data_IF_817398212249
#
_entry.id   IF_817398212249
#
_cell.length_a   1.000
_cell.length_b   1.000
_cell.length_c   1.000
_cell.angle_alpha   90.00
_cell.angle_beta   90.00
_cell.angle_gamma   90.00
#
_symmetry.space_group_name_H-M   'P 1'
#
loop_
_entity.id
_entity.type
_entity.pdbx_description
1 polymer ?
#
# COMPACT_ATOMS: atom_id res chain seq x y z
N UNK A 1 -40.81 -4.06 -3.54
CA UNK A 1 -39.66 -4.68 -2.59
C UNK A 1 -38.34 -3.75 -2.55
N UNK A 2 -38.31 -3.24 -1.43
CA UNK A 2 -37.12 -2.92 -1.32
C UNK A 2 -36.17 -3.90 -1.78
N UNK A 3 -35.24 -3.73 -2.84
CA UNK A 3 -33.53 -4.51 -3.03
C UNK A 3 -33.06 -4.07 -2.06
N UNK A 4 -32.25 -5.03 -1.32
CA UNK A 4 -31.14 -4.88 0.08
C UNK A 4 -29.79 -5.34 -1.13
N UNK A 5 -29.63 -3.86 -1.10
CA UNK A 5 -28.12 -3.75 -0.83
C UNK A 5 -27.26 -4.00 -0.27
N UNK A 6 -26.23 -4.66 -0.66
CA UNK A 6 -25.04 -5.25 0.28
C UNK A 6 -23.59 -4.70 -0.40
N UNK A 7 -22.64 -4.47 0.44
CA UNK A 7 -21.41 -4.67 -0.01
C UNK A 7 -20.92 -5.82 -0.91
N UNK A 8 -20.15 -5.11 -1.94
CA UNK A 8 -19.04 -6.08 -3.13
C UNK A 8 -18.87 -6.96 -2.05
N UNK A 9 -18.74 -8.54 -2.80
CA UNK A 9 -18.01 -9.43 -2.23
C UNK A 9 -16.48 -9.18 -1.90
N UNK A 10 -16.29 -9.48 -0.89
CA UNK A 10 -14.76 -9.50 -0.35
C UNK A 10 -14.54 -7.55 -0.44
N UNK A 11 -15.66 -6.66 0.12
CA UNK A 11 -15.15 -5.32 0.32
C UNK A 11 -15.60 -5.29 2.27
N UNK A 12 -15.83 -4.04 2.73
CA UNK A 12 -16.54 -4.17 4.07
C UNK A 12 -16.41 -2.66 4.56
N UNK A 13 -17.47 -2.37 5.11
CA UNK A 13 -17.16 -1.07 5.57
C UNK A 13 -16.97 -1.08 6.96
N UNK A 14 -16.18 -0.07 7.03
CA UNK A 14 -15.27 0.26 8.47
C UNK A 14 -16.33 1.58 9.22
N UNK A 15 -17.23 0.73 10.00
CA UNK A 15 -18.14 1.54 10.91
C UNK A 15 -17.16 2.12 11.82
N UNK A 16 -18.17 3.35 12.53
CA UNK A 16 -17.18 4.31 13.66
C UNK A 16 -16.41 3.70 14.81
N UNK A 17 -16.48 2.71 15.16
CA UNK A 17 -16.13 2.33 16.23
C UNK A 17 -14.48 1.24 15.52
N UNK A 18 -14.54 0.26 14.36
CA UNK A 18 -13.44 0.83 14.16
C UNK A 18 -12.63 1.47 13.24
N UNK A 19 -13.55 2.40 12.43
CA UNK A 19 -12.58 3.42 12.30
C UNK A 19 -11.97 4.08 13.12
N UNK A 20 -12.38 4.33 14.21
CA UNK A 20 -11.64 5.11 15.60
C UNK A 20 -9.94 4.15 15.61
N UNK A 21 -10.41 2.91 15.82
CA UNK A 21 -9.02 1.78 16.10
C UNK A 21 -8.15 2.25 14.58
N UNK A 22 -8.65 2.46 13.59
CA UNK A 22 -7.90 2.67 12.16
C UNK A 22 -7.11 4.13 12.18
N UNK A 23 -7.73 5.40 12.48
CA UNK A 23 -7.24 6.22 13.16
C UNK A 23 -6.34 6.00 14.00
N UNK A 24 -6.29 5.45 14.91
CA UNK A 24 -5.11 5.46 16.09
C UNK A 24 -3.70 5.01 15.37
N UNK A 25 -3.85 4.00 14.65
CA UNK A 25 -2.51 3.23 13.89
C UNK A 25 -2.32 3.96 13.04
N UNK A 26 -3.08 4.43 12.20
CA UNK A 26 -2.64 5.65 11.22
C UNK A 26 -1.96 6.75 11.83
N UNK A 27 -2.20 7.42 12.58
CA UNK A 27 -1.76 8.76 13.57
C UNK A 27 -0.39 7.82 14.15
N UNK A 28 0.03 6.60 14.21
CA UNK A 28 1.23 6.07 14.70
C UNK A 28 1.88 6.30 13.66
N UNK A 29 1.70 5.93 12.84
CA UNK A 29 2.25 5.58 11.61
C UNK A 29 2.73 6.58 11.29
N UNK A 30 1.71 7.85 10.82
CA UNK A 30 2.29 9.31 10.31
C UNK A 30 3.59 9.72 11.72
N UNK A 31 3.49 9.75 12.61
CA UNK A 31 4.38 10.05 14.07
C UNK A 31 5.71 9.49 13.61
N UNK A 32 5.51 8.14 13.64
CA UNK A 32 7.02 7.25 13.19
C UNK A 32 7.74 7.62 11.87
N UNK A 33 6.99 8.08 10.98
CA UNK A 33 7.41 8.58 9.52
C UNK A 33 8.00 9.84 9.75
N UNK A 34 7.54 10.44 10.64
CA UNK A 34 8.02 12.05 10.82
C UNK A 34 9.60 11.59 11.58
N UNK A 35 9.03 11.00 12.88
CA UNK A 35 10.76 10.64 13.71
C UNK A 35 11.71 10.23 12.61
N UNK A 36 11.29 9.65 11.63
CA UNK A 36 12.40 9.04 10.57
C UNK A 36 12.75 9.67 9.63
N UNK A 37 12.18 10.95 9.18
CA UNK A 37 12.02 11.58 8.04
C UNK A 37 11.75 11.44 6.83
N UNK A 38 10.42 10.15 6.92
CA UNK A 38 9.62 10.18 5.83
C UNK A 38 9.02 10.94 5.16
N UNK A 39 8.47 11.40 4.17
CA UNK A 39 7.43 12.10 3.54
C UNK A 39 6.52 11.79 3.48
N UNK A 40 5.10 11.96 3.41
CA UNK A 40 3.82 11.13 2.59
C UNK A 40 3.56 11.40 1.23
N UNK A 41 2.97 10.75 0.35
CA UNK A 41 2.87 11.13 -0.60
C UNK A 41 2.07 9.94 -1.11
N UNK A 42 0.65 10.68 -1.58
CA UNK A 42 -0.23 9.90 -2.06
C UNK A 42 -0.68 10.10 -3.66
N UNK A 43 -0.54 8.90 -4.16
CA UNK A 43 -0.88 8.57 -5.71
C UNK A 43 -2.31 8.20 -5.87
N UNK A 44 -2.90 8.45 -7.07
CA UNK A 44 -4.30 7.89 -7.48
C UNK A 44 -4.88 6.34 -6.78
N UNK A 45 -5.87 6.46 -7.08
CA UNK A 45 -6.56 5.00 -6.62
C UNK A 45 -6.41 4.00 -7.61
N UNK A 46 -6.73 4.74 -9.19
CA UNK A 46 -6.50 4.29 -10.48
C UNK A 46 -5.05 4.68 -10.95
N UNK A 47 -4.30 4.07 -12.39
CA UNK A 47 -3.55 4.23 -12.81
C UNK A 47 -3.86 3.83 -14.42
N UNK A 48 -2.96 4.33 -15.08
CA UNK A 48 -2.64 3.44 -16.69
C UNK A 48 -2.38 2.23 -16.16
N UNK A 49 -2.59 1.15 -16.66
CA UNK A 49 -2.54 0.00 -16.87
C UNK A 49 -1.17 -0.61 -17.22
N UNK A 50 -0.46 -0.01 -18.01
CA UNK A 50 1.33 0.27 -18.59
C UNK A 50 1.67 0.16 -17.09
N UNK A 51 1.29 0.97 -15.99
CA UNK A 51 1.85 1.56 -14.54
C UNK A 51 2.08 0.35 -13.85
N UNK A 52 1.18 -1.24 -13.85
CA UNK A 52 1.22 -2.30 -13.41
C UNK A 52 1.94 -3.21 -13.83
N UNK A 53 1.74 -3.21 -15.28
CA UNK A 53 2.54 -4.24 -16.09
C UNK A 53 3.66 -4.40 -16.75
N UNK A 54 4.78 -5.07 -16.07
CA UNK A 54 6.13 -5.17 -16.50
C UNK A 54 6.46 -6.28 -18.05
N UNK A 55 6.84 -5.64 -19.24
CA UNK A 55 6.67 -6.65 -20.41
C UNK A 55 7.07 -7.79 -19.87
N UNK A 56 8.02 -8.81 -18.95
CA UNK A 56 8.29 -10.18 -18.64
C UNK A 56 8.02 -10.47 -17.27
N UNK A 57 6.51 -9.88 -16.54
CA UNK A 57 5.84 -10.67 -15.81
C UNK A 57 5.06 -11.33 -15.70
N UNK A 58 4.84 -12.50 -16.00
CA UNK A 58 4.77 -13.73 -15.52
C UNK A 58 4.05 -13.87 -14.54
N UNK A 59 3.88 -12.99 -13.15
CA UNK A 59 3.19 -13.16 -12.00
C UNK A 59 1.53 -13.29 -12.28
N UNK A 60 1.25 -14.40 -11.46
CA UNK A 60 -0.69 -14.54 -11.79
C UNK A 60 -1.11 -13.21 -10.83
N UNK A 61 -0.21 -12.42 -10.20
CA UNK A 61 -0.94 -11.03 -10.07
C UNK A 61 -1.36 -9.80 -11.16
N UNK A 62 -0.44 -9.47 -11.77
CA UNK A 62 -0.55 -8.80 -12.73
C UNK A 62 -1.38 -8.94 -14.20
N UNK A 63 -1.62 -10.58 -14.23
CA UNK A 63 -2.33 -11.39 -15.12
C UNK A 63 -4.04 -11.71 -14.72
N UNK A 64 -4.40 -11.89 -13.26
CA UNK A 64 -5.74 -12.19 -13.13
C UNK A 64 -5.90 -11.98 -11.77
N UNK A 65 -5.60 -10.95 -10.85
CA UNK A 65 -5.97 -10.36 -9.98
C UNK A 65 -5.64 -8.46 -9.91
N UNK A 66 -6.06 -8.40 -11.36
CA UNK A 66 -5.93 -6.45 -11.44
C UNK A 66 -7.80 -6.35 -11.58
N UNK A 67 -7.90 -5.31 -11.16
CA UNK A 67 -9.14 -4.58 -11.31
C UNK A 67 -9.04 -3.51 -12.70
N UNK A 68 -9.13 -4.31 -13.60
CA UNK A 68 -8.65 -3.44 -15.30
C UNK A 68 -9.99 -3.02 -15.99
N UNK A 69 -10.37 -1.65 -16.07
CA UNK A 69 -11.51 -1.12 -17.07
C UNK A 69 -10.70 -0.30 -18.10
N UNK A 70 -11.93 -0.03 -19.36
CA UNK A 70 -11.94 0.86 -20.30
C UNK A 70 -12.80 1.93 -19.81
N UNK A 71 -12.16 2.97 -20.43
CA UNK A 71 -12.86 4.37 -20.59
C UNK A 71 -13.15 4.96 -21.94
N UNK A 72 -13.98 4.86 -22.10
CA UNK A 72 -14.38 5.02 -23.54
C UNK A 72 -13.60 4.49 -24.80
N UNK A 73 -12.89 3.55 -24.39
CA UNK A 73 -12.64 2.62 -25.43
C UNK A 73 -11.22 2.47 -25.92
N UNK A 74 -10.37 3.62 -25.30
CA UNK A 74 -9.32 3.81 -25.61
C UNK A 74 -8.11 3.71 -24.37
N UNK A 75 -8.37 4.13 -23.59
CA UNK A 75 -7.51 4.19 -21.97
C UNK A 75 -7.57 2.76 -21.51
N UNK A 76 -6.80 2.19 -21.44
CA UNK A 76 -6.88 0.79 -20.03
C UNK A 76 -6.51 1.71 -18.78
N UNK A 77 -7.24 1.67 -17.74
CA UNK A 77 -7.27 1.71 -16.33
C UNK A 77 -7.20 0.66 -15.33
N UNK A 78 -6.44 0.75 -14.40
CA UNK A 78 -6.34 -0.05 -12.95
C UNK A 78 -6.56 0.38 -12.08
N UNK A 79 -7.03 -0.27 -11.50
CA UNK A 79 -7.10 0.53 -9.54
C UNK A 79 -5.76 -0.28 -9.35
N UNK A 80 -5.13 0.56 -8.30
CA UNK A 80 -4.32 -0.11 -7.79
C UNK A 80 -4.05 -1.09 -7.26
N UNK A 81 -3.17 -2.25 -7.38
CA UNK A 81 -2.88 -3.64 -6.86
C UNK A 81 -2.05 -3.66 -5.64
N UNK A 82 -1.19 -2.04 -5.50
CA UNK A 82 -0.48 -1.77 -4.66
C UNK A 82 0.24 -0.78 -4.96
N UNK A 83 1.16 -0.22 -3.68
CA UNK A 83 1.44 1.33 -3.75
C UNK A 83 2.68 1.93 -4.70
N UNK A 84 4.03 0.72 -4.61
CA UNK A 84 5.32 1.29 -5.02
C UNK A 84 5.33 1.85 -6.51
N UNK A 85 4.77 1.07 -7.22
CA UNK A 85 4.37 1.85 -8.92
C UNK A 85 4.19 2.85 -8.68
N UNK A 86 2.94 2.61 -8.51
CA UNK A 86 2.15 4.38 -8.58
C UNK A 86 3.47 5.35 -7.89
N UNK A 87 4.07 5.24 -6.80
CA UNK A 87 5.58 5.76 -5.95
C UNK A 87 6.27 6.25 -7.18
N UNK A 88 7.05 5.11 -7.42
CA UNK A 88 7.76 5.11 -8.28
C UNK A 88 7.38 6.29 -10.32
N UNK A 89 6.20 5.56 -10.45
CA UNK A 89 5.77 6.84 -11.21
C UNK A 89 5.63 8.15 -11.23
N UNK A 90 5.87 8.42 -10.03
CA UNK A 90 5.11 10.02 -9.69
C UNK A 90 6.81 10.47 -9.30
N UNK A 91 7.27 9.90 -8.77
CA UNK A 91 8.89 10.18 -8.65
C UNK A 91 9.42 10.33 -9.80
N UNK A 92 9.54 10.05 -11.05
CA UNK A 92 10.07 10.33 -12.38
C UNK A 92 9.30 11.13 -12.88
N UNK A 93 7.90 11.43 -12.85
CA UNK A 93 7.17 12.21 -13.44
C UNK A 93 7.53 13.33 -12.92
N UNK A 94 7.72 13.80 -11.92
CA UNK A 94 7.58 14.88 -11.16
C UNK A 94 9.26 15.39 -10.72
N UNK A 95 10.06 14.31 -11.84
CA UNK A 95 11.35 14.93 -11.66
C UNK A 95 11.69 14.73 -9.96
N UNK A 96 11.65 14.55 -9.24
CA UNK A 96 12.27 14.14 -7.27
C UNK A 96 13.21 14.17 -6.88
N UNK A 97 13.73 13.40 -8.17
CA UNK A 97 15.54 12.98 -7.79
C UNK A 97 16.13 14.68 -8.09
N UNK A 98 15.43 15.64 -8.48
CA UNK A 98 15.87 16.89 -9.03
C UNK A 98 15.89 18.05 -7.69
N UNK A 99 14.37 17.47 -6.84
CA UNK A 99 13.94 18.38 -5.89
C UNK A 99 14.45 18.15 -4.45
N UNK A 100 14.75 16.85 -4.04
CA UNK A 100 14.25 16.04 -2.63
C UNK A 100 16.14 15.88 -2.04
N UNK A 101 15.96 15.76 -1.40
CA UNK A 101 17.44 15.15 -0.87
C UNK A 101 17.14 13.59 -1.43
N UNK A 102 18.44 13.37 -1.33
CA UNK A 102 18.84 11.99 -1.59
C UNK A 102 19.62 10.87 -0.87
N UNK A 103 19.17 9.74 0.24
CA UNK A 103 17.63 9.00 -0.69
C UNK A 103 16.48 10.05 -0.45
N UNK A 104 15.66 9.90 -1.52
CA UNK A 104 14.34 10.32 -1.14
C UNK A 104 13.57 9.24 -0.44
N UNK A 105 13.16 9.41 0.99
CA UNK A 105 12.24 8.84 1.72
C UNK A 105 11.20 9.22 2.17
N UNK A 106 9.99 8.49 1.25
CA UNK A 106 8.72 8.43 0.79
C UNK A 106 8.03 7.13 2.01
N UNK A 107 6.37 7.42 2.18
CA UNK A 107 5.75 6.64 2.78
C UNK A 107 4.20 6.66 2.03
N UNK A 108 3.86 5.72 1.91
CA UNK A 108 2.09 6.44 1.66
C UNK A 108 1.28 5.00 2.99
N UNK A 109 0.06 5.59 2.38
CA UNK A 109 -0.93 4.32 3.16
C UNK A 109 -2.41 5.06 2.47
N UNK A 110 -2.83 3.47 2.31
CA UNK A 110 -4.53 3.75 1.79
C UNK A 110 -5.08 2.29 0.93
N UNK A 111 -5.92 2.50 0.22
CA UNK A 111 -6.60 1.67 0.38
C UNK A 111 -6.07 1.04 -1.13
N UNK A 112 -5.56 -0.33 -1.66
CA UNK A 112 -5.28 -0.98 -2.36
C UNK A 112 -6.79 -2.08 -2.77
N UNK A 113 -6.64 -2.79 -3.90
CA UNK A 113 -7.71 -3.60 -4.50
C UNK A 113 -6.89 -5.00 -5.24
N UNK A 114 -7.11 -6.34 -5.01
CA UNK A 114 -6.97 -6.78 -5.63
C UNK A 114 -8.06 -7.56 -6.11
N UNK A 115 -8.14 -8.44 -7.25
CA UNK A 115 -9.33 -9.89 -7.33
C UNK A 115 -9.05 -11.14 -6.97
N UNK A 116 -8.64 -10.90 -5.94
CA UNK A 116 -8.56 -12.38 -5.28
C UNK A 116 -9.37 -13.06 -4.76
N UNK A 117 -9.36 -14.69 -4.33
CA UNK A 117 -10.66 -14.84 -3.97
C UNK A 117 -10.74 -14.94 -2.66
N UNK A 118 -11.76 -14.27 -1.82
CA UNK A 118 -12.23 -13.59 -0.93
C UNK A 118 -12.27 -14.60 0.19
N UNK A 119 -11.15 -14.96 1.59
CA UNK A 119 -11.18 -15.76 2.35
C UNK A 119 -11.22 -15.02 3.58
N UNK A 120 -10.73 -15.33 5.00
CA UNK A 120 -10.44 -14.79 6.03
C UNK A 120 -9.34 -14.07 6.01
N UNK A 121 -9.28 -12.78 6.50
CA UNK A 121 -7.97 -11.96 6.57
C UNK A 121 -7.65 -11.66 4.91
N UNK A 122 -8.33 -11.96 4.17
CA UNK A 122 -7.76 -12.11 2.51
C UNK A 122 -9.51 -10.78 1.90
N UNK A 123 -9.21 -9.40 1.83
CA UNK A 123 -9.73 -8.79 1.02
C UNK A 123 -9.31 -8.64 -0.49
N UNK A 124 -10.39 -7.65 -1.11
CA UNK A 124 -10.26 -7.23 -2.43
C UNK A 124 -9.85 -6.21 -2.56
N UNK A 125 -10.35 -5.37 -1.51
CA UNK A 125 -10.19 -3.60 -1.23
C UNK A 125 -9.45 -4.27 -0.03
N UNK A 126 -8.48 -3.30 0.85
CA UNK A 126 -7.88 -3.24 1.77
C UNK A 126 -6.79 -2.36 1.86
N UNK A 127 -6.09 -2.06 3.28
CA UNK A 127 -5.62 -0.90 3.41
C UNK A 127 -3.76 -1.31 3.41
N UNK A 128 -2.98 -0.75 2.36
CA UNK A 128 -1.59 -1.03 2.58
C UNK A 128 -0.76 0.25 3.16
N UNK A 129 0.10 0.00 3.92
CA UNK A 129 0.99 0.73 4.20
C UNK A 129 2.79 0.44 3.64
N UNK A 130 3.23 1.51 2.95
CA UNK A 130 4.63 1.49 2.73
C UNK A 130 5.40 2.58 2.86
N UNK A 131 7.06 1.85 2.65
CA UNK A 131 7.93 2.76 2.53
C UNK A 131 9.02 2.87 1.58
N UNK A 132 9.03 3.54 0.79
CA UNK A 132 9.86 3.45 -0.02
C UNK A 132 11.62 4.58 0.33
N UNK A 133 12.53 3.92 -0.35
CA UNK A 133 14.03 4.68 -0.09
C UNK A 133 14.44 4.40 -1.42
N UNK A 134 14.59 5.81 -2.47
CA UNK A 134 14.76 5.96 -3.72
C UNK A 134 16.38 6.42 -3.86
N UNK A 135 17.20 6.31 -4.57
CA UNK A 135 18.64 6.38 -4.89
C UNK A 135 19.78 6.23 -3.86
N UNK A 136 19.28 5.27 -2.91
CA UNK A 136 20.26 4.31 -2.00
C UNK A 136 21.73 3.67 -2.83
N UNK A 137 22.60 4.70 -2.69
CA UNK A 137 24.03 3.96 -3.65
C UNK A 137 24.07 2.81 -2.82
N UNK A 138 24.32 1.48 -4.12
CA UNK A 138 24.82 0.13 -3.36
C UNK A 138 25.49 -0.36 -2.26
N UNK A 139 26.56 0.18 -1.66
CA UNK A 139 27.68 -0.72 -1.60
C UNK A 139 28.17 0.19 -0.15
N UNK A 140 28.32 1.05 0.48
CA UNK A 140 28.15 1.57 1.78
C UNK A 140 27.30 1.25 2.62
N UNK A 141 26.05 1.53 2.65
CA UNK A 141 24.93 1.90 3.42
C UNK A 141 24.51 0.37 3.50
N UNK A 142 24.18 -0.07 3.28
CA UNK A 142 23.96 -1.94 3.92
C UNK A 142 24.31 -1.95 4.92
N UNK A 143 25.36 -1.82 5.49
CA UNK A 143 25.99 -2.06 6.71
C UNK A 143 25.11 -1.06 8.30
N UNK A 144 24.84 0.23 7.77
CA UNK A 144 23.85 0.57 8.59
C UNK A 144 22.15 0.34 8.33
N UNK A 145 22.13 -0.21 7.43
CA UNK A 145 20.30 -0.19 7.85
C UNK A 145 20.36 -1.51 8.28
N UNK A 146 21.51 -2.54 8.36
CA UNK A 146 20.87 -3.62 9.08
C UNK A 146 20.73 -4.07 10.15
N UNK A 147 21.50 -2.52 10.89
CA UNK A 147 20.56 -2.49 12.52
C UNK A 147 19.35 -1.69 12.92
N UNK A 148 18.82 -1.25 11.56
CA UNK A 148 17.11 -0.48 11.93
C UNK A 148 16.06 -1.90 11.52
N UNK A 149 16.79 -2.81 11.17
CA UNK A 149 15.43 -3.77 11.02
C UNK A 149 14.62 -3.73 10.37
N UNK A 150 14.80 -2.83 9.66
CA UNK A 150 13.61 -1.96 8.02
C UNK A 150 14.09 -2.70 6.86
N UNK A 151 14.40 -4.14 6.69
CA UNK A 151 14.77 -4.38 5.28
C UNK A 151 13.02 -4.63 4.71
N UNK A 152 12.42 -4.34 3.86
CA UNK A 152 12.05 -4.68 2.83
C UNK A 152 11.06 -5.83 3.61
N UNK A 153 9.87 -5.81 4.12
CA UNK A 153 8.99 -6.15 4.35
C UNK A 153 7.49 -5.99 3.61
N UNK A 154 7.71 -6.50 2.39
CA UNK A 154 6.24 -6.15 1.67
C UNK A 154 5.30 -6.25 2.67
N UNK A 155 4.01 -5.18 2.24
CA UNK A 155 2.79 -5.34 2.87
C UNK A 155 2.46 -6.46 4.06
N UNK A 156 3.14 -5.53 5.31
CA UNK A 156 2.15 -5.92 6.52
C UNK A 156 0.81 -5.40 6.32
N UNK A 157 0.11 -6.69 5.60
CA UNK A 157 -1.92 -6.17 5.85
C UNK A 157 -2.03 -5.94 7.29
N UNK A 158 -2.37 -4.81 7.77
CA UNK A 158 -2.68 -4.89 9.20
C UNK A 158 -4.08 -5.30 8.99
N UNK A 159 -4.52 -6.61 9.34
CA UNK A 159 -5.51 -7.35 9.75
C UNK A 159 -6.62 -6.76 10.74
N UNK A 160 -7.72 -6.71 10.28
CA UNK A 160 -8.50 -5.82 11.08
C UNK A 160 -9.06 -7.41 12.29
N UNK A 161 -8.60 -7.07 13.52
CA UNK A 161 -9.23 -8.15 14.36
C UNK A 161 -8.48 -8.77 15.14
N UNK A 162 -6.97 -9.21 15.01
CA UNK A 162 -6.06 -9.62 15.58
C UNK A 162 -5.69 -8.44 17.04
N UNK A 163 -6.50 -9.08 17.92
CA UNK A 163 -6.62 -8.53 19.16
C UNK A 163 -4.72 -8.91 19.81
N UNK A 164 -4.50 -7.91 20.37
CA UNK A 164 -3.19 -8.40 21.32
C UNK A 164 -3.35 -8.87 22.33
N UNK A 165 -2.99 -10.26 22.44
CA UNK A 165 -2.92 -11.05 23.47
C UNK A 165 -2.25 -10.36 24.37
N UNK A 166 -3.13 -9.89 25.77
CA UNK A 166 -2.87 -9.59 27.19
C UNK A 166 -2.54 -11.37 27.52
N UNK A 167 -1.47 -11.66 27.80
CA UNK A 167 -1.16 -12.66 28.02
C UNK A 167 0.44 -12.55 28.71
N UNK A 168 0.80 -11.61 29.39
CA UNK A 168 1.73 -11.53 30.31
C UNK A 168 1.60 -10.67 31.60
N UNK A 169 1.09 -11.67 32.29
CA UNK A 169 1.16 -11.35 33.80
C UNK A 169 0.69 -12.61 34.91
N UNK A 170 1.46 -13.07 35.38
CA UNK A 170 1.31 -14.00 36.70
C UNK A 170 3.08 -14.76 36.93
N UNK A 171 3.78 -14.04 37.41
CA UNK A 171 4.36 -14.64 38.37
C UNK A 171 5.80 -14.19 39.02
#
# INVERSE_FOLDING_TARGET
MMENYQTPRGTQDLLPEATRKWQKVEDLIRNLCDVYGYEEIRTPVFEDTRVFKRENDSSDMVNKEMYTFSVHGEDSLTLRPEGTAGVVRSFVQHKMYGRLEMPAKLYYMGEMFRYERPQKGRYRQFNQFGIENIGMKKSADRRRGDRTGLQHRQSAGLKPGQGIDQHAGRR
#
